data_IF_370777630912
#
_entry.id   IF_370777630912
#
_cell.length_a   1.000
_cell.length_b   1.000
_cell.length_c   1.000
_cell.angle_alpha   90.00
_cell.angle_beta   90.00
_cell.angle_gamma   90.00
#
_symmetry.space_group_name_H-M   'P 1'
#
loop_
_entity.id
_entity.type
_entity.pdbx_description
1 polymer ?
#
# COMPACT_ATOMS: atom_id res chain seq x y z
N UNK A 1 7.23 -6.98 27.73
CA UNK A 1 6.40 -5.30 26.61
C UNK A 1 5.19 -6.08 26.15
N UNK A 2 3.89 -5.75 27.16
CA UNK A 2 2.79 -6.24 27.34
C UNK A 2 1.56 -5.62 27.03
N UNK A 3 1.68 -4.18 26.10
CA UNK A 3 0.79 -3.42 25.53
C UNK A 3 0.42 -3.97 24.35
N UNK A 4 1.09 -4.76 23.45
CA UNK A 4 0.82 -5.15 22.06
C UNK A 4 -0.74 -6.65 21.86
N UNK A 5 -0.23 -7.17 23.48
CA UNK A 5 -1.46 -8.86 23.23
C UNK A 5 -2.93 -8.47 23.31
N UNK A 6 -2.87 -6.99 23.89
CA UNK A 6 -4.20 -6.88 24.12
C UNK A 6 -5.32 -6.27 22.78
N UNK A 7 -4.68 -6.28 21.84
CA UNK A 7 -5.50 -6.05 20.90
C UNK A 7 -5.69 -6.63 19.75
N UNK A 8 -4.59 -7.48 19.71
CA UNK A 8 -4.95 -8.57 18.81
C UNK A 8 -5.89 -9.81 19.76
N UNK A 9 -6.52 -10.02 20.67
CA UNK A 9 -7.42 -10.86 21.28
C UNK A 9 -9.10 -10.85 21.59
N UNK A 10 -9.12 -9.16 21.04
CA UNK A 10 -10.58 -8.65 20.64
C UNK A 10 -11.23 -9.68 19.89
N UNK A 11 -10.68 -9.94 18.43
CA UNK A 11 -10.53 -10.78 17.27
C UNK A 11 -10.75 -12.59 17.74
N UNK A 12 -10.76 -13.17 18.60
CA UNK A 12 -11.07 -14.59 18.67
C UNK A 12 -12.11 -15.03 18.84
N UNK A 13 -13.30 -14.24 18.34
CA UNK A 13 -14.92 -15.13 18.25
C UNK A 13 -15.56 -15.06 16.91
N UNK A 14 -15.20 -14.95 15.90
CA UNK A 14 -15.95 -15.16 14.46
C UNK A 14 -14.96 -15.59 13.41
N UNK A 15 -14.26 -16.58 13.47
CA UNK A 15 -13.60 -17.57 12.41
C UNK A 15 -13.50 -18.66 12.99
N UNK A 16 -14.64 -19.58 13.29
CA UNK A 16 -15.26 -20.51 13.46
C UNK A 16 -16.31 -20.63 12.51
N UNK A 17 -16.42 -21.46 11.42
CA UNK A 17 -17.56 -22.23 10.87
C UNK A 17 -18.42 -22.98 12.02
N UNK A 18 -19.67 -23.31 11.26
CA UNK A 18 -20.97 -23.35 12.53
C UNK A 18 -20.79 -24.97 12.35
N UNK A 19 -20.31 -25.67 13.65
CA UNK A 19 -20.92 -26.89 14.28
C UNK A 19 -21.46 -27.06 15.61
N UNK A 20 -21.90 -27.10 16.43
CA UNK A 20 -22.41 -27.29 17.70
C UNK A 20 -21.70 -27.21 18.79
N UNK A 21 -21.76 -26.10 19.22
CA UNK A 21 -22.69 -26.25 20.91
C UNK A 21 -22.48 -24.84 21.98
N UNK A 22 -23.78 -24.73 21.74
CA UNK A 22 -24.28 -24.01 23.13
C UNK A 22 -23.57 -24.05 23.67
N UNK A 23 -23.77 -22.92 24.55
CA UNK A 23 -23.03 -22.42 25.84
C UNK A 23 -21.85 -22.16 26.41
N UNK A 24 -21.34 -20.72 26.16
CA UNK A 24 -20.33 -20.05 26.71
C UNK A 24 -20.68 -18.74 27.16
N UNK A 25 -21.26 -18.54 28.00
CA UNK A 25 -21.49 -16.96 29.08
C UNK A 25 -21.15 -15.75 28.46
N UNK A 26 -22.28 -15.48 27.76
CA UNK A 26 -22.34 -14.00 27.11
C UNK A 26 -23.27 -12.73 28.41
N UNK A 27 -22.43 -12.18 29.53
CA UNK A 27 -23.05 -11.33 30.51
C UNK A 27 -23.77 -10.00 29.68
N UNK A 28 -25.03 -9.97 29.61
CA UNK A 28 -25.42 -8.56 29.00
C UNK A 28 -24.76 -7.52 29.34
N UNK A 29 -23.83 -7.20 30.17
CA UNK A 29 -22.67 -6.32 30.15
C UNK A 29 -21.73 -6.18 29.73
N UNK A 30 -21.11 -7.28 28.95
CA UNK A 30 -20.16 -7.49 27.98
C UNK A 30 -20.50 -6.70 26.31
N UNK A 31 -21.84 -7.51 26.00
CA UNK A 31 -22.45 -6.91 25.15
C UNK A 31 -22.56 -5.60 24.53
N UNK A 32 -22.97 -4.88 25.87
CA UNK A 32 -23.12 -3.94 26.22
C UNK A 32 -22.11 -2.50 26.02
N UNK A 33 -20.42 -3.15 26.80
CA UNK A 33 -19.36 -2.72 26.54
C UNK A 33 -19.04 -2.70 25.15
N UNK A 34 -19.16 -3.98 24.33
CA UNK A 34 -18.78 -4.22 22.84
C UNK A 34 -19.68 -3.30 22.08
N UNK A 35 -20.82 -2.94 22.11
CA UNK A 35 -21.24 -1.85 21.53
C UNK A 35 -20.90 0.00 21.91
N UNK A 36 -20.56 -0.50 22.94
CA UNK A 36 -20.20 0.92 23.23
C UNK A 36 -18.47 1.61 22.67
N UNK A 37 -17.94 0.27 22.92
CA UNK A 37 -16.56 0.45 22.05
C UNK A 37 -16.73 0.20 20.66
N UNK A 38 -17.55 -0.44 19.98
CA UNK A 38 -17.21 -0.40 18.55
C UNK A 38 -18.55 1.31 18.44
N UNK A 39 -19.12 1.97 18.96
CA UNK A 39 -19.68 2.92 18.47
C UNK A 39 -18.31 4.29 19.11
N UNK A 40 -17.64 4.01 19.93
CA UNK A 40 -16.93 4.98 20.11
C UNK A 40 -15.57 4.64 18.84
N UNK A 41 -15.05 3.62 18.25
CA UNK A 41 -14.54 3.39 17.19
C UNK A 41 -14.91 4.30 15.96
N UNK A 42 -16.19 3.80 15.96
CA UNK A 42 -16.75 4.94 14.46
C UNK A 42 -16.92 6.01 14.56
N UNK A 43 -17.21 6.83 15.99
CA UNK A 43 -16.90 8.12 15.68
C UNK A 43 -15.59 8.39 15.80
N UNK A 44 -14.86 8.19 16.52
CA UNK A 44 -12.90 8.55 16.44
C UNK A 44 -12.73 8.41 15.15
N UNK A 45 -13.32 7.17 14.42
CA UNK A 45 -13.13 6.86 12.67
C UNK A 45 -13.63 8.02 12.25
N UNK A 46 -14.70 8.13 12.21
CA UNK A 46 -15.29 9.68 11.43
C UNK A 46 -14.48 10.87 12.00
N UNK A 47 -14.56 11.35 12.73
CA UNK A 47 -14.13 12.19 13.60
C UNK A 47 -12.77 12.47 12.65
N UNK A 48 -11.47 11.29 12.94
CA UNK A 48 -10.18 11.32 11.90
C UNK A 48 -10.08 11.91 10.78
N UNK A 49 -10.92 11.11 10.32
CA UNK A 49 -11.59 11.12 8.80
C UNK A 49 -11.83 12.65 7.95
N UNK A 50 -12.93 13.12 9.24
CA UNK A 50 -13.33 14.45 8.54
C UNK A 50 -11.91 15.50 9.17
N UNK A 51 -11.22 15.40 9.66
CA UNK A 51 -10.41 16.49 10.05
C UNK A 51 -8.80 16.00 9.07
N UNK A 52 -8.96 15.14 8.75
CA UNK A 52 -7.89 14.84 7.95
C UNK A 52 -8.35 15.00 6.33
N UNK A 53 -10.02 15.75 5.99
CA UNK A 53 -9.94 15.52 4.90
C UNK A 53 -10.02 17.42 4.90
N UNK A 54 -10.37 17.61 6.39
CA UNK A 54 -10.10 20.14 5.96
C UNK A 54 -8.92 20.25 5.86
N UNK A 55 -7.51 19.26 6.16
CA UNK A 55 -6.11 19.36 6.11
C UNK A 55 -5.94 19.08 5.00
N UNK A 56 -6.80 18.66 3.87
CA UNK A 56 -6.87 18.24 2.33
C UNK A 56 -4.97 19.11 1.88
N UNK A 57 -4.94 20.05 1.92
CA UNK A 57 -4.02 20.77 1.16
C UNK A 57 -2.66 20.81 1.72
N UNK A 58 -2.31 20.69 3.36
CA UNK A 58 -1.40 20.95 3.66
C UNK A 58 -0.56 19.45 3.77
N UNK A 59 1.08 20.04 3.04
CA UNK A 59 1.97 19.27 3.17
C UNK A 59 3.11 18.98 3.87
N UNK A 60 2.52 18.83 5.42
CA UNK A 60 3.52 18.81 6.13
C UNK A 60 3.81 17.49 6.86
N UNK A 61 5.06 17.17 7.73
CA UNK A 61 5.48 15.78 8.46
C UNK A 61 4.25 15.17 8.56
N UNK A 62 3.42 16.28 9.85
CA UNK A 62 2.52 15.39 11.07
C UNK A 62 1.19 14.93 10.26
N UNK A 63 0.67 15.77 8.90
CA UNK A 63 -0.52 15.52 8.36
C UNK A 63 0.38 14.12 7.16
N UNK A 64 1.01 14.85 6.40
CA UNK A 64 1.43 12.87 5.71
C UNK A 64 1.77 11.67 6.88
N UNK A 65 2.10 11.56 8.01
CA UNK A 65 2.41 10.57 8.91
C UNK A 65 1.21 10.26 9.60
N UNK A 66 -0.44 11.47 9.47
CA UNK A 66 -1.51 11.39 10.21
C UNK A 66 -2.34 10.35 9.24
N UNK A 67 -2.12 10.77 7.58
CA UNK A 67 -2.30 10.32 6.66
C UNK A 67 -2.16 8.40 6.26
N UNK A 68 -0.46 8.48 6.78
CA UNK A 68 -0.35 7.33 6.77
C UNK A 68 -0.68 6.02 7.46
N UNK A 69 -0.51 6.69 9.08
CA UNK A 69 -1.57 5.83 9.79
C UNK A 69 -2.70 5.54 9.89
N UNK A 70 -3.61 6.69 9.46
CA UNK A 70 -5.29 6.56 8.70
C UNK A 70 -5.05 5.70 7.70
N UNK A 71 -4.16 5.30 6.84
CA UNK A 71 -4.23 4.40 5.67
C UNK A 71 -3.80 3.16 6.32
N UNK A 72 -3.36 2.65 7.29
CA UNK A 72 -3.34 1.21 7.81
C UNK A 72 -4.29 1.00 8.77
N UNK A 73 -5.03 1.89 9.35
CA UNK A 73 -6.68 1.68 9.89
C UNK A 73 -7.31 0.99 9.04
N UNK A 74 -8.40 0.08 9.89
CA UNK A 74 -9.44 -0.76 9.15
C UNK A 74 -10.55 0.33 9.46
N UNK A 75 -11.59 0.42 8.56
CA UNK A 75 -12.88 0.99 8.96
C UNK A 75 -13.59 -0.16 9.91
N UNK A 76 -13.96 0.57 10.95
CA UNK A 76 -15.06 -0.14 11.70
C UNK A 76 -16.06 -1.15 11.02
N UNK A 77 -16.32 -2.36 10.68
CA UNK A 77 -17.25 -2.77 10.29
C UNK A 77 -18.75 -2.42 11.11
N UNK A 78 -19.54 -2.43 10.23
CA UNK A 78 -20.96 -1.85 10.81
C UNK A 78 -22.05 -3.05 10.37
N UNK A 79 -22.50 -3.50 11.13
CA UNK A 79 -23.44 -4.73 11.17
C UNK A 79 -24.53 -4.83 9.68
N UNK A 80 -24.72 -3.65 8.96
CA UNK A 80 -25.38 -3.63 8.04
C UNK A 80 -24.79 -4.43 6.82
N UNK A 81 -23.29 -4.26 7.01
CA UNK A 81 -22.60 -4.97 5.72
C UNK A 81 -22.50 -6.22 5.64
N UNK A 82 -22.98 -7.00 7.14
CA UNK A 82 -22.70 -8.45 7.02
C UNK A 82 -24.10 -8.96 6.66
N UNK A 83 -25.27 -8.45 6.71
CA UNK A 83 -26.84 -8.87 6.20
C UNK A 83 -27.03 -8.71 4.77
N UNK A 84 -25.73 -7.74 4.23
CA UNK A 84 -25.32 -7.49 2.93
C UNK A 84 -25.02 -8.91 2.19
N UNK A 85 -24.13 -9.61 2.43
CA UNK A 85 -23.28 -10.30 2.38
C UNK A 85 -24.21 -12.28 2.49
N UNK A 86 -24.99 -11.81 3.31
CA UNK A 86 -25.90 -13.24 3.55
C UNK A 86 -26.61 -13.29 2.35
N UNK A 87 -27.51 -12.57 1.67
CA UNK A 87 -28.36 -12.15 1.29
C UNK A 87 -28.38 -12.66 -0.60
N UNK A 88 -26.60 -12.32 -0.84
CA UNK A 88 -26.47 -12.51 -1.57
C UNK A 88 -25.82 -14.09 -2.19
N UNK A 89 -26.37 -15.26 -1.64
CA UNK A 89 -26.47 -16.49 -1.15
C UNK A 89 -27.22 -17.20 -2.11
N UNK A 90 -28.50 -16.34 -1.76
CA UNK A 90 -29.98 -16.74 -2.42
C UNK A 90 -30.39 -16.30 -3.67
N UNK A 91 -30.16 -16.46 -4.92
CA UNK A 91 -30.66 -16.34 -6.03
C UNK A 91 -30.62 -15.12 -6.39
N UNK A 92 -29.07 -14.25 -7.24
CA UNK A 92 -29.13 -13.33 -8.32
C UNK A 92 -29.01 -13.16 -9.37
N UNK A 93 -29.62 -12.85 -10.50
CA UNK A 93 -29.49 -12.81 -11.71
C UNK A 93 -28.09 -11.70 -12.08
N UNK A 94 -27.41 -12.31 -13.41
CA UNK A 94 -26.18 -11.45 -13.55
C UNK A 94 -26.31 -10.13 -13.25
N UNK A 95 -27.55 -9.40 -13.54
CA UNK A 95 -26.76 -7.89 -13.66
C UNK A 95 -27.39 -7.61 -11.85
N UNK A 96 -27.37 -8.69 -10.98
CA UNK A 96 -27.53 -8.30 -9.31
C UNK A 96 -26.35 -8.22 -8.97
N UNK A 97 -25.31 -9.22 -9.31
CA UNK A 97 -23.93 -9.58 -9.37
C UNK A 97 -23.25 -8.59 -9.77
N UNK A 98 -23.39 -7.63 -10.90
CA UNK A 98 -22.62 -6.86 -11.27
C UNK A 98 -22.93 -5.59 -10.70
N UNK A 99 -24.21 -5.23 -10.13
CA UNK A 99 -24.84 -4.11 -9.11
C UNK A 99 -24.02 -4.59 -8.07
N UNK A 100 -24.06 -5.41 -7.47
CA UNK A 100 -23.15 -5.63 -6.07
C UNK A 100 -21.94 -5.81 -6.28
N UNK A 101 -21.04 -5.76 -6.88
CA UNK A 101 -19.74 -5.82 -7.22
C UNK A 101 -19.65 -4.42 -7.29
N UNK A 102 -20.25 -3.33 -8.59
CA UNK A 102 -20.16 -2.18 -8.13
C UNK A 102 -19.99 -1.57 -7.31
N UNK A 103 -21.66 -2.03 -6.11
CA UNK A 103 -21.50 -1.43 -4.82
C UNK A 103 -20.40 -1.92 -4.21
N UNK A 104 -20.31 -2.74 -4.13
CA UNK A 104 -18.89 -3.58 -3.71
C UNK A 104 -17.91 -2.81 -4.02
N UNK A 105 -17.45 -1.94 -4.98
CA UNK A 105 -16.27 -1.24 -5.58
C UNK A 105 -16.28 -0.02 -4.73
N UNK A 106 -17.75 0.80 -4.91
CA UNK A 106 -17.69 1.85 -4.29
C UNK A 106 -18.06 2.22 -3.25
N UNK A 107 -18.70 0.77 -2.29
CA UNK A 107 -18.09 1.11 -0.58
C UNK A 107 -16.75 -0.11 -0.38
N UNK A 108 -15.83 0.20 -1.19
CA UNK A 108 -14.46 -0.27 -0.86
C UNK A 108 -13.64 1.27 -0.79
N UNK A 109 -14.25 2.01 0.32
CA UNK A 109 -14.27 3.29 0.01
C UNK A 109 -12.42 3.33 0.22
N UNK A 110 -11.47 3.53 -0.41
CA UNK A 110 -10.80 4.58 -0.32
C UNK A 110 -9.90 4.49 0.94
N UNK A 111 -9.49 3.69 1.43
CA UNK A 111 -8.58 3.02 2.41
C UNK A 111 -7.02 3.61 1.43
N UNK A 112 -7.01 3.18 0.37
CA UNK A 112 -5.92 3.67 -0.73
C UNK A 112 -5.97 5.36 -0.51
N UNK A 113 -6.59 6.08 -0.77
CA UNK A 113 -6.73 7.67 -1.08
C UNK A 113 -6.07 8.20 -0.46
N UNK A 114 -5.91 7.87 1.04
CA UNK A 114 -4.97 8.35 2.50
C UNK A 114 -3.50 8.14 1.66
N UNK A 115 -3.58 6.75 1.63
CA UNK A 115 -2.13 6.44 1.47
C UNK A 115 -1.40 6.97 0.05
N UNK A 116 -2.33 7.22 -0.94
CA UNK A 116 -1.66 8.25 -2.39
C UNK A 116 -1.67 9.34 -1.89
N UNK A 117 -2.35 10.03 -1.11
CA UNK A 117 -1.75 11.58 -0.58
C UNK A 117 -0.94 11.84 0.20
N UNK A 118 -1.04 10.59 0.78
CA UNK A 118 0.24 10.94 1.76
C UNK A 118 1.48 10.33 0.99
N UNK A 119 1.93 9.63 0.07
CA UNK A 119 2.89 9.53 -0.62
C UNK A 119 3.42 10.32 -1.59
N UNK A 120 2.57 10.82 -2.13
CA UNK A 120 2.69 12.36 -3.29
C UNK A 120 2.85 13.22 -2.32
N UNK A 121 2.69 13.95 -0.97
CA UNK A 121 2.62 14.35 -0.01
C UNK A 121 4.14 14.59 0.37
N UNK A 122 4.47 13.42 0.29
CA UNK A 122 5.94 12.85 1.07
C UNK A 122 6.86 13.05 -0.34
N UNK A 123 6.85 12.40 -0.99
CA UNK A 123 7.74 13.13 -2.29
C UNK A 123 7.60 14.27 -2.63
N UNK A 124 6.52 15.68 -2.41
CA UNK A 124 6.51 16.76 -3.29
C UNK A 124 7.42 17.04 -1.28
N UNK A 125 7.50 17.01 -0.67
CA UNK A 125 7.68 17.34 0.32
C UNK A 125 9.41 16.98 0.20
N UNK A 126 9.81 15.51 0.13
CA UNK A 126 11.38 15.04 0.07
C UNK A 126 12.00 16.06 -1.47
N UNK A 127 10.96 16.50 -2.37
CA UNK A 127 11.65 17.29 -3.38
C UNK A 127 12.01 18.71 -2.76
N UNK A 128 11.40 19.35 -1.52
CA UNK A 128 11.76 20.88 -1.40
C UNK A 128 12.22 20.75 -0.83
N UNK A 129 13.15 19.57 0.16
CA UNK A 129 13.84 19.40 0.74
C UNK A 129 15.20 19.34 0.08
N UNK A 130 15.36 18.23 -0.50
CA UNK A 130 16.24 18.09 -1.71
C UNK A 130 16.98 19.35 -2.34
N UNK A 131 15.80 20.19 -2.85
CA UNK A 131 16.06 21.13 -3.99
C UNK A 131 16.66 22.33 -2.63
N UNK A 132 16.05 22.29 -1.61
CA UNK A 132 17.13 23.75 -0.41
C UNK A 132 17.99 22.93 -0.35
N UNK A 133 18.74 22.01 -0.19
CA UNK A 133 20.22 21.60 -0.50
C UNK A 133 20.80 22.25 -1.40
N UNK A 134 20.05 21.62 -2.26
CA UNK A 134 20.88 22.10 -3.52
C UNK A 134 21.42 23.08 -3.96
N UNK A 135 20.98 24.41 -2.86
CA UNK A 135 21.03 25.34 -3.09
C UNK A 135 20.45 26.63 -3.86
N UNK A 136 19.76 25.64 -4.93
CA UNK A 136 18.74 26.39 -5.78
C UNK A 136 17.61 27.20 -5.54
N UNK A 137 17.19 26.96 -4.33
CA UNK A 137 15.95 28.18 -3.90
C UNK A 137 17.02 29.30 -2.80
N UNK A 138 16.78 30.39 -2.80
CA UNK A 138 18.02 31.27 -1.91
C UNK A 138 17.44 31.91 -0.68
N UNK A 139 18.00 31.45 0.41
CA UNK A 139 17.81 32.44 1.66
C UNK A 139 16.91 32.60 2.38
N UNK A 140 15.56 32.55 2.52
CA UNK A 140 14.31 32.85 3.12
C UNK A 140 13.94 31.40 4.08
N UNK A 141 13.88 30.24 4.11
CA UNK A 141 13.96 28.84 4.45
C UNK A 141 14.65 29.17 6.02
N UNK A 142 13.87 28.30 6.69
CA UNK A 142 14.88 27.81 8.28
C UNK A 142 15.38 26.82 7.94
N UNK A 143 16.77 27.12 8.06
CA UNK A 143 17.97 25.89 7.84
C UNK A 143 17.60 24.52 8.90
N UNK A 144 16.84 23.35 8.51
CA UNK A 144 16.33 22.50 8.87
C UNK A 144 17.41 21.45 9.68
N UNK A 145 17.24 20.87 10.82
CA UNK A 145 17.73 20.25 11.18
C UNK A 145 18.67 19.00 10.68
N UNK A 146 19.57 18.83 10.73
CA UNK A 146 19.82 16.84 10.13
C UNK A 146 19.27 15.78 10.36
N UNK A 147 18.66 15.97 11.67
CA UNK A 147 17.06 14.85 12.17
C UNK A 147 16.42 15.29 11.34
N UNK A 148 15.72 16.32 11.31
CA UNK A 148 14.24 16.83 10.39
C UNK A 148 14.36 15.75 8.80
N UNK A 149 15.28 16.11 8.41
CA UNK A 149 15.95 15.94 6.94
C UNK A 149 15.89 14.07 6.74
N UNK A 150 16.78 13.24 8.38
CA UNK A 150 17.01 12.32 8.44
C UNK A 150 15.06 11.40 8.82
N UNK A 151 14.19 12.01 9.31
CA UNK A 151 12.92 12.18 9.36
C UNK A 151 12.15 12.21 8.11
N UNK A 152 12.44 13.28 7.84
CA UNK A 152 11.33 13.20 6.39
C UNK A 152 11.59 12.07 5.30
N UNK A 153 13.05 11.68 5.27
CA UNK A 153 14.23 10.79 4.31
C UNK A 153 13.44 9.12 4.99
N UNK A 154 13.14 9.21 5.70
CA UNK A 154 12.83 8.38 6.61
C UNK A 154 11.34 7.75 6.37
N UNK A 155 10.24 8.32 7.09
CA UNK A 155 9.37 8.55 6.10
C UNK A 155 8.79 8.17 4.77
N UNK A 156 9.23 9.29 3.92
CA UNK A 156 9.29 8.71 2.36
C UNK A 156 9.40 7.26 2.18
N UNK A 157 10.88 6.93 2.98
CA UNK A 157 11.04 5.46 2.36
C UNK A 157 10.13 4.40 2.76
N UNK A 158 9.82 4.84 4.17
CA UNK A 158 8.55 3.95 4.58
C UNK A 158 7.07 4.03 3.82
N UNK A 159 6.89 5.29 3.25
CA UNK A 159 5.65 5.62 2.45
C UNK A 159 5.98 4.72 1.35
N UNK A 160 7.23 4.71 0.40
CA UNK A 160 7.69 3.93 -1.11
C UNK A 160 7.57 2.38 -0.78
N UNK A 161 7.49 1.66 0.03
CA UNK A 161 8.09 0.62 0.86
C UNK A 161 6.55 0.12 0.81
N UNK A 162 5.39 0.51 1.40
CA UNK A 162 4.80 0.26 2.18
C UNK A 162 3.72 0.20 0.69
N UNK A 163 3.47 1.38 0.52
CA UNK A 163 2.88 1.63 -1.37
C UNK A 163 3.05 0.25 -2.21
N UNK A 164 4.59 -0.05 -2.31
CA UNK A 164 5.02 -1.01 -3.64
C UNK A 164 4.80 -2.04 -2.91
N UNK A 165 4.58 -2.90 -1.64
CA UNK A 165 4.25 -4.24 -1.45
C UNK A 165 2.41 -4.04 -1.49
N UNK A 166 1.60 -3.03 -1.02
CA UNK A 166 0.44 -3.35 -1.31
C UNK A 166 -0.36 -2.61 -2.44
N UNK A 167 0.41 -2.14 -3.28
CA UNK A 167 -0.39 -1.95 -4.77
C UNK A 167 -0.71 -3.17 -5.33
N UNK A 168 0.35 -4.38 -5.35
CA UNK A 168 0.29 -5.48 -6.38
C UNK A 168 -0.80 -6.70 -5.07
N UNK A 169 -1.30 -6.02 -3.93
CA UNK A 169 -2.02 -6.90 -3.22
C UNK A 169 -3.36 -6.50 -3.54
N UNK A 170 -3.47 -5.17 -3.47
CA UNK A 170 -4.72 -4.27 -3.92
C UNK A 170 -5.19 -4.15 -5.30
N UNK A 171 -4.46 -4.39 -6.49
CA UNK A 171 -4.68 -4.75 -7.74
C UNK A 171 -4.83 -2.88 -7.78
N UNK A 172 -3.95 -1.88 -7.46
CA UNK A 172 -3.66 -0.84 -7.80
C UNK A 172 -2.39 -0.47 -8.42
N UNK A 173 -2.07 0.89 -9.24
CA UNK A 173 -1.28 0.96 -9.59
C UNK A 173 0.18 1.51 -8.98
N UNK A 174 1.11 1.13 -8.23
CA UNK A 174 2.42 1.96 -7.69
C UNK A 174 2.25 3.43 -7.98
N UNK A 175 2.08 4.31 -6.63
CA UNK A 175 2.20 5.95 -6.56
C UNK A 175 2.88 6.30 -7.47
N UNK A 176 4.14 5.80 -7.08
CA UNK A 176 5.16 6.42 -7.32
C UNK A 176 6.47 5.89 -8.85
N UNK A 177 6.51 6.64 -9.73
CA UNK A 177 7.57 5.78 -10.73
C UNK A 177 8.53 4.97 -10.31
N UNK A 178 9.34 4.56 -10.67
CA UNK A 178 11.25 3.72 -10.46
C UNK A 178 11.78 4.99 -10.61
N UNK A 179 11.44 6.02 -11.36
CA UNK A 179 12.84 6.84 -11.75
C UNK A 179 12.50 7.60 -10.44
N UNK A 180 11.43 7.93 -9.72
CA UNK A 180 11.15 8.64 -8.32
C UNK A 180 11.72 8.37 -7.13
N UNK A 181 11.62 6.74 -7.13
CA UNK A 181 12.42 6.37 -5.79
C UNK A 181 13.64 5.32 -6.38
N UNK A 182 14.86 6.03 -7.04
CA UNK A 182 16.11 5.79 -6.75
C UNK A 182 16.22 6.17 -5.75
N UNK A 183 17.08 5.68 -4.83
CA UNK A 183 18.18 6.08 -3.76
C UNK A 183 19.44 6.86 -3.91
N UNK A 184 19.59 8.01 -2.97
CA UNK A 184 20.24 9.00 -3.13
C UNK A 184 21.54 8.36 -3.35
N UNK A 185 22.18 7.21 -2.55
CA UNK A 185 23.60 6.64 -3.19
C UNK A 185 23.64 6.38 -4.18
N UNK A 186 22.61 5.93 -4.78
CA UNK A 186 22.02 4.86 -6.72
C UNK A 186 22.74 6.19 -7.22
N UNK A 187 21.83 7.22 -6.98
CA UNK A 187 22.39 8.40 -7.88
C UNK A 187 23.93 8.61 -7.54
N UNK A 188 24.90 8.76 -6.87
CA UNK A 188 26.07 9.27 -6.36
C UNK A 188 27.02 8.96 -7.19
N UNK A 189 26.62 7.46 -7.51
CA UNK A 189 27.09 6.02 -8.35
C UNK A 189 26.96 6.52 -10.06
N UNK A 190 26.37 7.32 -10.27
CA UNK A 190 26.14 7.05 -11.91
C UNK A 190 26.89 8.17 -12.27
N UNK A 191 27.66 8.13 -13.73
CA UNK A 191 28.40 9.05 -14.35
C UNK A 191 27.44 9.99 -14.71
N UNK A 192 28.17 11.39 -13.90
CA UNK A 192 27.59 12.46 -14.33
C UNK A 192 26.98 12.61 -15.95
N UNK A 193 25.57 13.22 -16.52
CA UNK A 193 24.88 13.43 -17.69
C UNK A 193 25.61 14.65 -17.93
N UNK A 194 26.97 14.03 -18.85
CA UNK A 194 27.42 15.18 -19.63
C UNK A 194 28.49 13.95 -20.88
N UNK A 195 28.38 13.14 -21.29
CA UNK A 195 28.55 12.37 -22.28
C UNK A 195 26.93 11.97 -23.16
N UNK A 196 27.21 12.47 -24.57
CA UNK A 196 26.47 12.34 -25.41
C UNK A 196 26.38 10.50 -25.64
N UNK A 197 25.26 10.02 -25.46
CA UNK A 197 25.86 7.80 -25.21
C UNK A 197 25.48 7.28 -24.56
N UNK A 198 24.52 7.71 -23.41
CA UNK A 198 23.99 7.03 -22.55
C UNK A 198 23.59 6.37 -22.97
N UNK A 199 24.10 4.78 -22.93
CA UNK A 199 23.59 3.69 -22.94
C UNK A 199 22.52 3.51 -21.61
N UNK A 200 21.30 3.58 -21.59
CA UNK A 200 20.50 3.75 -20.88
C UNK A 200 20.38 2.34 -19.85
N UNK A 201 21.33 1.99 -19.03
CA UNK A 201 21.54 1.05 -18.38
C UNK A 201 20.19 0.39 -17.67
N UNK A 202 19.75 -0.43 -17.64
CA UNK A 202 18.86 -0.61 -16.91
C UNK A 202 18.81 -0.71 -15.48
N UNK A 203 19.08 0.22 -14.66
CA UNK A 203 18.80 0.14 -13.41
C UNK A 203 18.26 -0.89 -12.41
N UNK A 204 16.89 -0.67 -12.92
CA UNK A 204 15.54 -1.17 -12.18
C UNK A 204 15.15 -2.21 -11.60
N UNK A 205 16.04 -3.10 -12.17
CA UNK A 205 15.79 -4.59 -11.33
C UNK A 205 17.39 -5.19 -11.15
N UNK A 206 18.26 -4.79 -10.86
CA UNK A 206 19.50 -5.08 -10.96
C UNK A 206 19.55 -5.50 -9.38
N UNK A 207 18.99 -6.90 -8.98
CA UNK A 207 19.65 -7.32 -7.57
C UNK A 207 20.80 -7.36 -6.65
N UNK A 208 21.83 -7.45 -7.64
CA UNK A 208 23.23 -7.88 -7.47
C UNK A 208 23.79 -6.80 -6.60
N UNK A 209 22.85 -5.27 -6.68
CA UNK A 209 22.95 -3.88 -6.31
C UNK A 209 22.90 -3.97 -4.69
N UNK A 210 21.78 -4.85 -4.43
CA UNK A 210 21.23 -5.05 -2.87
C UNK A 210 21.49 -6.07 -2.47
N UNK A 211 22.41 -7.21 -2.93
CA UNK A 211 23.41 -8.28 -2.34
C UNK A 211 24.44 -7.95 -1.72
N UNK A 212 24.21 -7.61 -1.13
CA UNK A 212 25.94 -7.27 -0.06
C UNK A 212 26.21 -8.86 0.61
N UNK A 213 26.11 -9.50 0.35
CA UNK A 213 26.58 -11.18 0.47
C UNK A 213 27.09 -11.57 -0.25
N UNK A 214 28.61 -12.19 0.14
CA UNK A 214 28.85 -13.14 -0.32
C UNK A 214 28.50 -14.09 -1.57
N UNK A 215 28.01 -14.62 -2.21
CA UNK A 215 27.10 -15.44 -2.89
C UNK A 215 28.04 -16.89 -2.54
N UNK A 216 28.75 -16.99 -2.03
CA UNK A 216 29.41 -18.52 -1.41
C UNK A 216 29.19 -18.58 -0.05
N UNK A 217 28.85 -17.53 0.44
CA UNK A 217 28.47 -18.11 2.14
C UNK A 217 27.33 -17.00 2.56
N UNK A 218 26.27 -17.87 1.88
CA UNK A 218 25.15 -16.86 2.70
C UNK A 218 24.67 -16.93 4.07
N UNK A 219 24.74 -15.76 4.39
CA UNK A 219 24.34 -15.25 5.88
C UNK A 219 22.92 -15.62 6.62
N UNK A 220 22.26 -16.70 6.02
CA UNK A 220 21.14 -16.78 6.24
C UNK A 220 20.66 -17.12 7.60
N UNK A 221 19.95 -16.60 8.72
CA UNK A 221 19.88 -16.55 9.98
C UNK A 221 19.27 -17.90 10.19
N UNK A 222 19.53 -18.92 10.72
CA UNK A 222 18.92 -20.37 11.01
C UNK A 222 18.22 -19.94 12.48
N UNK A 223 16.87 -20.19 12.05
CA UNK A 223 15.93 -20.22 13.81
C UNK A 223 16.30 -21.47 15.08
N UNK A 224 16.33 -21.41 16.31
CA UNK A 224 16.35 -19.97 16.67
C UNK A 224 17.46 -18.95 16.54
N UNK A 225 17.46 -17.86 16.29
CA UNK A 225 18.70 -16.73 16.44
C UNK A 225 18.11 -15.39 17.24
N UNK A 226 19.12 -14.87 17.55
CA UNK A 226 19.48 -13.42 18.11
C UNK A 226 18.43 -12.62 17.47
N UNK A 227 17.69 -11.74 18.42
CA UNK A 227 16.75 -10.25 17.51
C UNK A 227 17.78 -9.80 16.80
N UNK A 228 18.85 -9.44 16.93
CA UNK A 228 19.83 -8.79 16.13
C UNK A 228 19.72 -9.05 15.23
N UNK A 229 20.43 -10.81 15.12
CA UNK A 229 20.34 -11.32 13.79
C UNK A 229 19.61 -11.28 12.84
N UNK A 230 17.95 -11.53 13.79
CA UNK A 230 17.12 -11.58 13.08
C UNK A 230 16.50 -10.16 12.15
N UNK A 231 17.57 -9.19 12.64
CA UNK A 231 16.78 -7.69 12.57
C UNK A 231 17.36 -7.05 11.33
N UNK A 232 18.84 -7.75 11.49
CA UNK A 232 20.04 -7.70 10.43
C UNK A 232 19.78 -8.64 9.15
N UNK A 233 19.48 -9.35 9.27
CA UNK A 233 18.62 -10.21 7.82
C UNK A 233 17.28 -9.18 7.50
N UNK A 234 16.61 -8.85 8.57
CA UNK A 234 15.26 -8.24 7.86
C UNK A 234 15.76 -7.05 6.70
N UNK A 235 16.40 -6.22 7.74
CA UNK A 235 17.16 -4.80 6.78
C UNK A 235 17.75 -5.07 5.60
N UNK A 236 18.19 -6.36 5.54
CA UNK A 236 19.36 -6.45 4.38
C UNK A 236 17.88 -6.81 2.99
N UNK A 237 17.26 -7.67 3.63
CA UNK A 237 16.37 -8.32 3.12
C UNK A 237 15.33 -7.21 1.70
N UNK A 238 14.90 -6.36 2.83
CA UNK A 238 13.72 -5.59 2.68
C UNK A 238 13.91 -4.98 1.11
N UNK A 239 14.95 -4.07 1.08
CA UNK A 239 14.99 -3.81 -0.31
C UNK A 239 15.04 -4.64 -1.72
N UNK A 240 15.47 -5.86 -1.31
CA UNK A 240 15.37 -6.89 -2.51
C UNK A 240 13.42 -7.52 -2.69
N UNK A 241 12.97 -7.87 -1.02
CA UNK A 241 11.27 -7.65 -1.07
C UNK A 241 10.78 -6.82 -2.17
N UNK A 242 10.80 -5.67 -1.78
CA UNK A 242 10.00 -4.59 -2.81
C UNK A 242 10.26 -4.38 -4.16
N UNK A 243 11.38 -4.74 -4.56
CA UNK A 243 11.97 -5.00 -5.92
C UNK A 243 11.01 -6.27 -6.69
N UNK A 244 10.94 -7.12 -5.71
CA UNK A 244 9.82 -8.11 -6.24
C UNK A 244 8.93 -7.98 -6.68
N UNK A 245 8.47 -7.19 -5.59
CA UNK A 245 6.70 -6.92 -5.45
C UNK A 245 6.68 -6.06 -6.68
N UNK A 246 7.39 -4.98 -6.53
CA UNK A 246 7.22 -4.39 -7.65
C UNK A 246 7.58 -4.99 -9.01
N UNK A 247 8.62 -6.06 -9.44
CA UNK A 247 8.43 -6.87 -10.36
C UNK A 247 7.28 -7.62 -10.69
N UNK A 248 6.30 -8.36 -9.90
CA UNK A 248 5.28 -8.77 -9.70
C UNK A 248 4.31 -7.88 -10.49
N UNK A 249 3.87 -6.86 -9.98
CA UNK A 249 3.47 -5.55 -10.19
C UNK A 249 3.64 -5.04 -11.92
N UNK A 250 4.40 -5.39 -12.39
CA UNK A 250 4.58 -5.00 -13.85
C UNK A 250 4.09 -6.14 -14.46
N UNK A 251 5.00 -7.15 -14.10
CA UNK A 251 4.31 -8.91 -14.47
C UNK A 251 2.65 -8.48 -14.86
N UNK A 252 1.94 -8.36 -13.77
CA UNK A 252 0.53 -8.50 -13.30
C UNK A 252 0.35 -7.61 -14.50
N UNK A 253 0.50 -6.26 -14.49
CA UNK A 253 -0.29 -5.26 -15.55
C UNK A 253 0.32 -5.59 -17.23
N UNK A 254 1.77 -6.19 -17.66
CA UNK A 254 2.02 -6.71 -18.86
C UNK A 254 0.86 -8.10 -19.19
N UNK A 255 0.26 -8.67 -18.18
CA UNK A 255 -0.74 -9.93 -18.46
C UNK A 255 -2.09 -9.20 -18.91
N UNK A 256 -2.50 -8.21 -17.96
CA UNK A 256 -3.54 -7.42 -18.29
C UNK A 256 -3.68 -6.97 -19.96
N UNK A 257 -2.59 -6.08 -19.63
CA UNK A 257 -2.51 -5.24 -21.28
C UNK A 257 -2.62 -6.37 -22.54
N UNK A 258 -1.89 -7.33 -22.17
CA UNK A 258 -1.67 -8.84 -23.56
C UNK A 258 -3.25 -9.26 -23.36
N UNK A 259 -4.45 -9.74 -22.60
CA UNK A 259 -5.35 -9.91 -22.43
C UNK A 259 -6.20 -9.37 -23.00
N UNK A 260 -6.23 -7.54 -22.67
CA UNK A 260 -7.12 -6.31 -23.67
C UNK A 260 -6.29 -6.20 -24.84
N UNK A 261 -5.40 -7.02 -25.06
CA UNK A 261 -5.30 -6.51 -26.83
C UNK A 261 -5.79 -7.89 -27.46
N UNK A 262 -5.55 -9.25 -26.81
CA UNK A 262 -6.10 -10.58 -27.24
C UNK A 262 -7.52 -10.25 -27.47
N UNK A 263 -8.52 -9.65 -26.50
CA UNK A 263 -9.67 -9.15 -26.03
C UNK A 263 -10.14 -8.32 -27.38
N UNK A 264 -9.22 -7.28 -27.67
CA UNK A 264 -9.95 -6.14 -28.87
C UNK A 264 -9.53 -6.71 -30.01
N UNK A 265 -8.34 -7.99 -30.37
CA UNK A 265 -8.13 -8.60 -31.72
C UNK A 265 -9.44 -9.17 -31.46
N UNK A 266 -9.77 -10.38 -31.07
CA UNK A 266 -11.12 -10.95 -31.13
C UNK A 266 -12.33 -9.74 -31.32
N UNK A 267 -12.50 -9.67 -30.61
CA UNK A 267 -13.84 -8.51 -30.69
C UNK A 267 -13.82 -7.74 -32.20
N UNK A 268 -12.72 -7.22 -32.46
CA UNK A 268 -11.77 -6.34 -34.22
C UNK A 268 -12.97 -7.76 -34.96
N UNK A 269 -12.32 -9.31 -34.84
CA UNK A 269 -12.35 -10.13 -35.64
C UNK A 269 -14.04 -10.66 -35.58
N UNK A 270 -15.02 -10.42 -34.91
CA UNK A 270 -16.49 -10.54 -34.64
C UNK A 270 -17.46 -9.31 -34.96
N UNK A 271 -16.22 -8.21 -34.89
CA UNK A 271 -17.38 -7.17 -35.84
C UNK A 271 -17.00 -7.25 -37.45
N UNK A 272 -15.99 -7.64 -37.45
CA UNK A 272 -15.77 -7.94 -39.00
C UNK A 272 -16.53 -9.20 -40.32
N UNK A 273 -16.98 -9.83 -39.27
CA UNK A 273 -17.83 -10.97 -39.48
C UNK A 273 -19.21 -10.94 -39.44
N UNK A 274 -19.96 -10.04 -39.23
CA UNK A 274 -21.04 -9.70 -38.92
C UNK A 274 -21.37 -8.68 -40.81
N UNK A 275 -20.36 -8.28 -41.02
CA UNK A 275 -20.91 -7.27 -42.17
C UNK A 275 -20.78 -7.74 -43.37
N UNK A 276 -20.49 -9.17 -43.74
CA UNK A 276 -20.14 -9.99 -44.69
C UNK A 276 -20.85 -10.86 -45.28
N UNK A 277 -21.92 -10.99 -44.07
CA UNK A 277 -23.34 -12.03 -44.24
C UNK A 277 -24.51 -11.61 -44.46
N UNK A 278 -24.67 -10.45 -44.80
CA UNK A 278 -26.13 -9.64 -44.84
C UNK A 278 -26.29 -9.28 -46.52
N UNK A 279 -26.32 -10.33 -47.63
CA UNK A 279 -26.72 -10.18 -49.12
C UNK A 279 -28.11 -11.49 -49.21
#
# INVERSE_FOLDING_TARGET
>A
MSFSSQWAQGGQRMESFPSASTNHFDSPTERLALGLEQSLQDLLWKQARTALQEVSELECFRVIYAEFIFSLTQRPWTDDDFTSTVRISSVSSRQDTLKSEFARIFSQENSSVYLDRAVRKAHALKYRFDTSEAGLFQESEPKFSPQDRQGIGFLYWLLVMHDTVCSPMNERPVILADEDCMMDALKQHLPAQGSSGALQVNYRWKLNMFLHDDPDSPQVPRWPCSYAAAAKAIIKSTPIKILLYRHVFYLQNAIKTTKASEASRTACRVQFRSVTTGT
#
